data_IF_144850177718
#
_entry.id   IF_144850177718
#
_cell.length_a   1.000
_cell.length_b   1.000
_cell.length_c   1.000
_cell.angle_alpha   90.00
_cell.angle_beta   90.00
_cell.angle_gamma   90.00
#
_symmetry.space_group_name_H-M   'P 1'
#
loop_
_entity.id
_entity.type
_entity.pdbx_description
1 polymer ?
#
# COMPACT_ATOMS: atom_id res chain seq x y z
N UNK A 1 -8.59 3.86 -14.72
CA UNK A 1 -8.26 2.82 -13.82
C UNK A 1 -9.19 2.27 -12.70
N UNK A 2 -9.06 0.53 -12.59
CA UNK A 2 -9.77 0.70 -11.75
C UNK A 2 -10.08 1.47 -10.14
N UNK A 3 -11.08 1.29 -9.67
CA UNK A 3 -11.08 2.06 -8.32
C UNK A 3 -9.65 1.80 -7.12
N UNK A 4 -9.33 2.56 -6.32
CA UNK A 4 -8.55 2.14 -5.47
C UNK A 4 -9.32 0.94 -4.27
N UNK A 5 -8.32 0.25 -3.89
CA UNK A 5 -8.69 -0.32 -2.55
C UNK A 5 -8.87 0.13 -1.43
N UNK A 6 -8.76 1.96 -1.55
CA UNK A 6 -8.38 2.39 0.05
C UNK A 6 -9.39 3.33 -0.24
N UNK A 7 -10.11 4.20 0.91
CA UNK A 7 -11.57 4.82 1.48
C UNK A 7 -10.78 5.46 1.82
N UNK A 8 -11.11 6.91 1.96
CA UNK A 8 -10.85 8.17 2.58
C UNK A 8 -11.68 7.94 3.65
N UNK A 9 -11.13 8.83 4.67
CA UNK A 9 -11.24 9.06 6.00
C UNK A 9 -12.39 10.41 6.06
N UNK A 10 -13.24 10.94 5.11
CA UNK A 10 -14.70 11.69 5.18
C UNK A 10 -15.62 11.34 5.93
N UNK A 11 -16.10 10.76 7.01
CA UNK A 11 -17.06 10.55 7.86
C UNK A 11 -17.11 9.27 7.66
N UNK A 12 -18.70 8.59 8.40
CA UNK A 12 -18.64 7.55 7.98
C UNK A 12 -19.16 7.11 6.93
N UNK A 13 -18.87 6.03 6.44
CA UNK A 13 -19.28 5.09 5.11
C UNK A 13 -20.43 4.35 5.30
N UNK A 14 -22.02 4.86 4.93
CA UNK A 14 -23.44 4.19 5.15
C UNK A 14 -23.29 3.37 4.11
N UNK A 15 -24.25 2.19 4.44
CA UNK A 15 -24.33 0.94 3.59
C UNK A 15 -24.83 1.57 2.88
N UNK A 16 -24.57 1.00 1.18
CA UNK A 16 -24.74 1.36 -0.26
C UNK A 16 -24.93 2.88 -0.51
N UNK A 17 -23.54 3.64 0.28
CA UNK A 17 -23.91 5.36 -0.55
C UNK A 17 -22.36 5.01 -0.87
N UNK A 18 -21.71 6.59 -0.87
CA UNK A 18 -20.55 6.90 -1.37
C UNK A 18 -19.34 6.86 -0.33
N UNK A 19 -18.51 5.60 -0.61
CA UNK A 19 -16.94 6.06 -0.20
C UNK A 19 -16.05 7.51 -0.11
N UNK A 20 -16.11 7.73 1.13
CA UNK A 20 -15.02 8.62 0.96
C UNK A 20 -13.78 8.42 -0.19
N UNK A 21 -13.30 9.35 -0.72
CA UNK A 21 -12.15 9.36 -1.74
C UNK A 21 -10.50 9.74 -1.50
N UNK A 22 -11.00 10.63 -0.40
CA UNK A 22 -9.56 11.50 -0.49
C UNK A 22 -9.56 11.41 1.48
N UNK A 23 -8.05 11.98 1.62
CA UNK A 23 -7.21 11.41 2.87
C UNK A 23 -7.55 10.06 2.95
N UNK A 24 -7.17 9.32 2.21
CA UNK A 24 -6.71 7.69 2.52
C UNK A 24 -5.28 7.99 3.08
N UNK A 25 -5.40 6.96 4.07
CA UNK A 25 -4.00 7.17 5.45
C UNK A 25 -3.41 5.90 4.87
N UNK A 26 -1.52 6.07 4.99
CA UNK A 26 -0.75 5.01 4.74
C UNK A 26 -1.03 3.77 5.69
N UNK A 27 -1.70 4.21 6.69
CA UNK A 27 -1.65 2.93 8.15
C UNK A 27 -2.81 2.07 7.42
N UNK A 28 -3.90 2.17 7.00
CA UNK A 28 -5.10 2.03 6.66
C UNK A 28 -4.86 0.78 5.34
N UNK A 29 -3.97 1.54 4.15
CA UNK A 29 -3.06 0.63 3.18
C UNK A 29 -1.81 -0.69 3.85
N UNK A 30 -1.16 -0.18 4.72
CA UNK A 30 -0.42 -1.21 5.75
C UNK A 30 -1.56 -2.03 6.76
N UNK A 31 -2.21 -1.99 7.33
CA UNK A 31 -3.73 -2.95 7.57
C UNK A 31 -4.15 -3.69 6.69
N UNK A 32 -4.75 -3.43 5.73
CA UNK A 32 -5.17 -4.06 4.51
C UNK A 32 -4.19 -5.00 3.84
N UNK A 33 -2.98 -4.46 3.42
CA UNK A 33 -2.15 -5.35 3.42
C UNK A 33 -1.71 -6.53 4.34
N UNK A 34 -1.22 -6.76 5.22
CA UNK A 34 -1.70 -7.34 6.13
C UNK A 34 -2.82 -8.55 6.47
N UNK A 35 -3.75 -8.13 6.90
CA UNK A 35 -4.44 -8.65 6.56
C UNK A 35 -5.38 -9.39 5.23
N UNK A 36 -4.60 -9.04 4.22
CA UNK A 36 -4.59 -9.92 3.03
C UNK A 36 -3.69 -10.98 3.42
N UNK A 37 -2.39 -10.68 3.54
CA UNK A 37 -1.31 -11.63 4.33
C UNK A 37 -2.05 -12.84 4.65
N UNK A 38 -2.31 -12.35 6.26
CA UNK A 38 -2.85 -13.25 7.04
C UNK A 38 -3.96 -14.17 6.20
N UNK A 39 -5.00 -13.58 5.33
CA UNK A 39 -5.80 -14.37 4.62
C UNK A 39 -5.58 -15.35 3.83
N UNK A 40 -4.06 -15.03 2.68
CA UNK A 40 -3.50 -16.19 2.41
C UNK A 40 -3.21 -17.17 2.86
N UNK A 41 -2.38 -16.66 4.15
CA UNK A 41 -1.69 -17.78 5.20
C UNK A 41 -2.96 -18.75 5.39
N UNK A 42 -4.17 -18.32 5.52
CA UNK A 42 -5.16 -19.11 5.88
C UNK A 42 -5.99 -20.21 4.53
N UNK A 43 -6.03 -19.47 4.13
CA UNK A 43 -6.96 -19.97 2.88
C UNK A 43 -6.39 -20.47 1.65
N UNK A 44 -4.61 -19.80 1.58
CA UNK A 44 -3.86 -20.63 -0.08
C UNK A 44 -4.59 -19.86 -1.49
N UNK A 45 -5.62 -18.79 -0.92
CA UNK A 45 -6.14 -18.60 -1.85
C UNK A 45 -5.45 -16.95 -2.55
N UNK A 46 -4.55 -17.31 -3.80
CA UNK A 46 -3.78 -16.19 -4.11
C UNK A 46 -4.29 -15.12 -4.89
N UNK A 47 -5.83 -14.73 -4.78
CA UNK A 47 -6.25 -13.88 -5.02
C UNK A 47 -5.85 -12.69 -3.54
N UNK A 48 -5.62 -12.76 -2.64
CA UNK A 48 -4.80 -12.33 -1.12
C UNK A 48 -3.78 -11.38 -1.71
N UNK A 49 -2.72 -11.98 -2.15
CA UNK A 49 -1.88 -11.82 -2.61
C UNK A 49 -1.97 -10.59 -3.49
N UNK A 50 -2.85 -11.28 -4.70
CA UNK A 50 -3.12 -9.56 -5.52
C UNK A 50 -3.49 -8.06 -5.23
N UNK A 51 -4.32 -8.76 -3.58
CA UNK A 51 -5.07 -7.52 -3.24
C UNK A 51 -3.82 -6.89 -1.99
N UNK A 52 -3.22 -7.24 -1.34
CA UNK A 52 -1.74 -7.25 -0.59
C UNK A 52 -1.21 -6.28 -1.65
N UNK A 53 -0.63 -6.78 -2.73
CA UNK A 53 0.07 -6.13 -3.72
C UNK A 53 -0.10 -5.21 -4.18
N UNK A 54 -1.87 -4.69 -4.49
CA UNK A 54 -2.53 -3.78 -4.66
C UNK A 54 -2.35 -2.39 -3.60
N UNK A 55 -2.25 -2.68 -2.33
CA UNK A 55 -1.76 -2.06 -1.38
C UNK A 55 -0.62 -1.79 -1.02
N UNK A 56 0.38 -2.46 -1.79
CA UNK A 56 1.76 -1.49 -1.88
C UNK A 56 1.87 -0.88 -2.92
N UNK A 57 1.25 -1.12 -4.11
CA UNK A 57 1.45 -0.07 -5.43
C UNK A 57 0.58 0.98 -5.39
N UNK A 58 -0.34 1.35 -4.48
CA UNK A 58 -0.59 2.31 -3.70
C UNK A 58 0.52 3.52 -3.09
N UNK A 59 1.19 3.08 -2.10
CA UNK A 59 2.17 3.94 -2.42
C UNK A 59 3.16 3.88 -3.28
N UNK A 60 3.14 3.66 -4.07
CA UNK A 60 4.19 3.53 -5.40
C UNK A 60 3.37 4.26 -6.71
N UNK A 61 2.24 4.78 -6.39
CA UNK A 61 1.43 5.63 -7.13
C UNK A 61 0.11 4.90 -7.97
N UNK A 62 -0.02 3.70 -7.69
CA UNK A 62 -0.99 3.19 -8.21
C UNK A 62 -2.87 3.50 -7.34
N UNK A 63 -2.90 4.51 -7.18
CA UNK A 63 -3.71 5.60 -6.68
C UNK A 63 -4.67 6.38 -7.08
N UNK A 64 -5.68 7.32 -6.86
CA UNK A 64 -7.04 8.23 -7.41
C UNK A 64 -6.06 9.32 -8.02
N UNK A 65 -4.98 9.66 -7.93
CA UNK A 65 -3.95 10.52 -8.47
C UNK A 65 -2.84 10.54 -8.91
N UNK A 66 -2.35 9.01 -9.11
CA UNK A 66 -1.30 8.37 -9.68
C UNK A 66 0.48 9.54 -9.07
N UNK A 67 -0.06 9.76 -8.11
CA UNK A 67 0.79 10.12 -7.38
C UNK A 67 1.84 9.51 -6.39
N UNK A 68 3.03 8.76 -6.12
CA UNK A 68 3.76 8.07 -5.01
C UNK A 68 3.62 8.98 -3.74
N UNK A 69 3.45 8.19 -2.55
CA UNK A 69 3.50 9.26 -1.25
C UNK A 69 4.73 8.21 -0.87
N UNK A 70 5.28 7.44 -1.54
CA UNK A 70 6.68 6.82 -1.19
C UNK A 70 8.09 8.32 -1.99
N UNK A 71 8.56 8.73 -0.95
CA UNK A 71 9.70 9.69 -1.49
C UNK A 71 11.24 8.86 -1.41
N UNK A 72 11.56 8.96 -2.78
CA UNK A 72 12.27 7.70 -3.15
C UNK A 72 13.84 8.62 -3.15
N UNK A 73 13.78 9.66 -2.48
CA UNK A 73 15.14 10.70 -2.06
C UNK A 73 15.35 10.94 -0.33
N UNK A 74 14.02 10.59 0.17
CA UNK A 74 14.16 10.52 1.65
C UNK A 74 14.10 9.34 2.25
N UNK A 75 13.44 8.17 1.83
CA UNK A 75 12.79 6.80 2.27
C UNK A 75 11.52 6.98 3.34
N UNK A 76 11.22 8.17 3.17
CA UNK A 76 9.96 8.43 3.98
C UNK A 76 8.55 8.39 3.05
N UNK A 77 8.04 8.17 3.56
CA UNK A 77 6.11 8.63 3.47
C UNK A 77 5.36 9.73 3.62
N UNK A 78 4.85 10.20 2.79
CA UNK A 78 3.82 10.93 2.72
C UNK A 78 2.78 10.34 3.37
N UNK A 79 2.04 11.69 4.30
CA UNK A 79 1.06 11.21 5.34
C UNK A 79 -0.78 10.94 4.59
N UNK A 80 -1.19 11.59 3.40
CA UNK A 80 -2.34 11.37 2.55
C UNK A 80 -2.62 11.93 0.81
N UNK A 81 -3.39 11.29 0.49
CA UNK A 81 -3.52 11.70 -0.91
C UNK A 81 -5.16 12.85 -0.81
N UNK A 82 -4.84 14.20 -0.45
CA UNK A 82 -6.17 15.21 -0.60
C UNK A 82 -6.25 15.57 -2.22
N UNK A 83 -7.68 16.10 -1.88
CA UNK A 83 -8.09 16.33 -3.65
C UNK A 83 -7.85 17.03 -3.94
N UNK A 84 -6.81 18.22 -3.34
CA UNK A 84 -5.68 19.21 -4.21
C UNK A 84 -4.28 18.44 -4.19
N UNK A 85 -3.57 17.34 -3.84
CA UNK A 85 -2.53 16.28 -4.03
C UNK A 85 -1.82 15.75 -3.08
N UNK A 86 -0.71 15.76 -2.93
CA UNK A 86 0.04 14.76 -1.67
C UNK A 86 -0.05 15.70 -0.46
N UNK A 87 -0.52 15.66 0.91
CA UNK A 87 0.14 16.05 2.43
C UNK A 87 1.29 15.56 2.56
N UNK A 88 2.38 16.52 2.00
CA UNK A 88 4.04 16.42 2.16
C UNK A 88 4.60 15.98 3.72
N UNK A 89 3.88 16.28 4.43
CA UNK A 89 4.05 15.37 5.61
C UNK A 89 4.39 14.27 5.65
N UNK A 90 5.56 13.83 6.38
CA UNK A 90 6.30 12.54 6.04
C UNK A 90 6.72 11.85 8.28
N UNK A 91 5.12 11.79 8.40
CA UNK A 91 4.76 11.67 9.89
C UNK A 91 6.02 10.01 10.16
N UNK A 92 6.42 9.92 11.12
CA UNK A 92 6.85 8.76 11.51
C UNK A 92 5.91 7.38 11.24
N UNK A 93 4.75 7.36 11.73
CA UNK A 93 3.73 6.55 11.00
C UNK A 93 3.61 6.27 10.16
N UNK A 94 3.35 6.99 8.84
CA UNK A 94 3.21 7.30 7.81
C UNK A 94 4.77 6.14 7.08
N UNK A 95 5.68 6.87 7.23
CA UNK A 95 6.90 6.19 7.06
C UNK A 95 7.17 4.40 7.18
N UNK A 96 6.71 4.37 8.62
CA UNK A 96 6.56 3.03 9.39
C UNK A 96 5.92 2.11 8.62
N UNK A 97 4.40 2.51 8.24
CA UNK A 97 3.31 1.31 7.57
C UNK A 97 3.83 1.81 6.24
N UNK A 98 4.57 2.56 5.63
CA UNK A 98 5.38 2.34 4.01
C UNK A 98 6.46 0.90 4.37
N UNK A 99 7.32 1.27 4.87
CA UNK A 99 8.23 0.29 5.03
C UNK A 99 7.80 -1.17 5.57
N UNK A 100 7.24 -1.10 6.42
CA UNK A 100 6.11 -2.55 7.07
C UNK A 100 6.01 -2.80 6.03
N UNK A 101 4.96 -2.69 5.28
CA UNK A 101 4.51 -2.74 3.72
C UNK A 101 5.24 -3.98 3.08
N UNK A 102 6.42 -2.60 2.68
CA UNK A 102 7.60 -3.05 1.71
C UNK A 102 7.98 -4.83 2.04
N UNK A 103 8.66 -4.75 3.59
CA UNK A 103 9.17 -5.80 4.41
C UNK A 103 8.46 -7.14 4.53
N UNK A 104 6.94 -7.06 4.47
CA UNK A 104 6.18 -8.26 4.40
C UNK A 104 6.13 -8.24 3.43
N UNK A 105 5.85 -7.67 2.13
CA UNK A 105 5.54 -7.62 0.88
C UNK A 105 6.98 -8.91 0.38
N UNK A 106 8.08 -8.50 0.84
CA UNK A 106 9.28 -9.27 0.42
C UNK A 106 9.47 -10.26 1.03
N UNK A 107 9.21 -10.37 2.42
CA UNK A 107 9.30 -11.77 3.11
C UNK A 107 8.34 -12.89 2.50
N UNK A 108 6.66 -12.72 2.21
CA UNK A 108 5.94 -13.34 1.25
C UNK A 108 6.80 -13.44 -0.19
N UNK A 109 6.93 -13.07 -0.64
CA UNK A 109 7.76 -13.04 -1.99
C UNK A 109 9.05 -14.60 -1.80
N UNK A 110 9.70 -14.09 -0.53
CA UNK A 110 10.72 -15.18 -0.43
C UNK A 110 10.29 -16.71 -0.15
N UNK A 111 8.93 -16.33 0.79
CA UNK A 111 8.38 -17.88 1.19
C UNK A 111 7.63 -18.83 0.23
N UNK A 112 6.98 -18.01 -0.64
CA UNK A 112 5.81 -18.14 -2.26
C UNK A 112 6.13 -18.85 -3.01
N UNK A 113 7.67 -19.12 -3.62
CA UNK A 113 8.20 -19.08 -4.90
C UNK A 113 7.29 -18.04 -6.09
N UNK A 114 6.48 -17.48 -5.18
CA UNK A 114 5.73 -16.34 -6.41
C UNK A 114 7.13 -15.55 -6.65
N UNK A 115 6.85 -15.10 -7.82
CA UNK A 115 7.74 -13.98 -8.39
C UNK A 115 7.08 -12.78 -7.81
N UNK A 116 7.36 -12.00 -6.98
CA UNK A 116 6.36 -10.76 -6.97
C UNK A 116 7.33 -9.49 -7.84
N UNK A 117 8.02 -9.80 -8.35
CA UNK A 117 9.29 -8.47 -8.89
C UNK A 117 9.53 -8.02 -7.77
N UNK A 118 9.92 -8.07 -6.45
CA UNK A 118 10.52 -7.44 -5.57
C UNK A 118 11.61 -7.89 -5.29
N UNK A 119 12.52 -9.34 -6.11
CA UNK A 119 13.83 -9.50 -5.79
C UNK A 119 14.58 -8.47 -5.86
N UNK A 120 15.34 -8.04 -5.36
CA UNK A 120 16.47 -6.80 -5.50
C UNK A 120 17.53 -8.01 -7.00
N UNK A 121 17.63 -7.40 -7.85
CA UNK A 121 18.46 -8.09 -8.82
C UNK A 121 20.31 -7.85 -8.15
N UNK A 122 20.82 -9.10 -8.05
CA UNK A 122 22.15 -9.02 -7.45
C UNK A 122 23.33 -8.28 -8.14
N UNK A 123 22.73 -7.59 -9.19
CA UNK A 123 23.27 -6.95 -10.25
C UNK A 123 23.85 -5.64 -9.93
N UNK A 124 23.85 -5.04 -9.30
CA UNK A 124 24.33 -3.98 -8.93
C UNK A 124 25.39 -3.62 -7.43
N UNK A 125 26.59 -4.68 -7.38
CA UNK A 125 27.38 -4.64 -6.80
C UNK A 125 28.84 -4.84 -7.70
N UNK A 126 29.45 -4.39 -8.72
CA UNK A 126 30.27 -4.54 -9.58
C UNK A 126 30.74 -3.07 -10.17
#
# INVERSE_FOLDING_TARGET
>A
MPPTIQIGNNGWYPKNGEKARFDQQPIEAQSILEACIEAYKSTQDKKWIVNARRCLEWYLGRNDMNLSLYDYKTGGCYDSITPTGINRNQGAESTLACILSFLNMYSLDNITDIDLGLKLSESVID
#
